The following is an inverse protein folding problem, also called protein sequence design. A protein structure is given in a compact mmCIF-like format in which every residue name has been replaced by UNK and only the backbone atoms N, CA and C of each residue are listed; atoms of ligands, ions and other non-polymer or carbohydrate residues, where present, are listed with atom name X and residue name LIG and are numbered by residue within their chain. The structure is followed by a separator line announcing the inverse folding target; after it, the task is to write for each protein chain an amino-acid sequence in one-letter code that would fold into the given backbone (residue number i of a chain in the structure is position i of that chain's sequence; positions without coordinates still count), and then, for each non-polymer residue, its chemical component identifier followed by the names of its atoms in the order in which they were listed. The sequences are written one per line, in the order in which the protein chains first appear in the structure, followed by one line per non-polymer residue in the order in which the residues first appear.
data_IF_221764717228
#
_entry.id   IF_221764717228
#
_cell.length_a   1.000
_cell.length_b   1.000
_cell.length_c   1.000
_cell.angle_alpha   90.00
_cell.angle_beta   90.00
_cell.angle_gamma   90.00
#
_symmetry.space_group_name_H-M   'P 1'
#
loop_
_entity.id
_entity.type
_entity.pdbx_description
1 polymer ?
#
# COMPACT_ATOMS: atom_id res chain seq x y z
N UNK A 1 0.31 -39.83 12.85
CA UNK A 1 -0.67 -38.88 13.71
C UNK A 1 0.01 -37.89 13.27
N UNK A 2 -0.50 -36.79 12.82
CA UNK A 2 0.46 -35.29 12.49
C UNK A 2 -0.07 -34.85 13.86
N UNK A 3 0.51 -34.50 15.00
CA UNK A 3 -0.21 -33.67 15.67
C UNK A 3 -1.01 -32.44 15.80
N UNK A 4 -1.77 -32.03 16.36
CA UNK A 4 -2.46 -30.94 16.14
C UNK A 4 -1.33 -29.63 16.32
N UNK A 5 -0.66 -29.70 17.09
CA UNK A 5 0.57 -28.96 17.59
C UNK A 5 1.13 -28.45 16.28
N UNK A 6 1.50 -29.52 15.21
CA UNK A 6 2.08 -29.41 13.51
C UNK A 6 1.75 -28.73 12.55
N UNK A 7 -0.06 -28.58 12.82
CA UNK A 7 -1.02 -27.79 12.25
C UNK A 7 -1.04 -26.65 13.05
N UNK A 8 -1.21 -26.64 14.18
CA UNK A 8 -0.95 -24.75 14.79
C UNK A 8 0.01 -24.22 14.28
N UNK A 9 1.42 -24.71 14.78
CA UNK A 9 2.96 -23.85 14.26
C UNK A 9 2.49 -23.72 12.58
N UNK A 10 1.75 -24.53 12.13
CA UNK A 10 2.07 -24.47 10.36
C UNK A 10 0.85 -22.89 10.36
N UNK A 11 0.17 -23.16 10.65
CA UNK A 11 -1.06 -22.00 10.39
C UNK A 11 -1.12 -20.84 10.88
N UNK A 12 0.25 -20.83 11.78
CA UNK A 12 0.73 -19.58 13.19
C UNK A 12 1.96 -18.67 11.89
N UNK A 13 2.51 -20.34 11.86
CA UNK A 13 4.17 -19.31 11.21
C UNK A 13 3.93 -18.83 9.70
N UNK A 14 2.89 -19.48 9.23
CA UNK A 14 2.48 -19.41 7.58
C UNK A 14 1.54 -17.59 7.56
N UNK A 15 1.10 -17.54 7.92
CA UNK A 15 -0.07 -16.43 8.77
C UNK A 15 0.76 -15.28 8.89
N UNK A 16 1.56 -15.11 9.29
CA UNK A 16 3.15 -14.25 10.14
C UNK A 16 3.83 -13.93 8.54
N UNK A 17 4.14 -15.39 8.25
CA UNK A 17 4.62 -14.71 7.24
C UNK A 17 4.13 -14.28 5.92
N UNK A 18 2.97 -14.49 5.88
CA UNK A 18 2.45 -13.88 4.50
C UNK A 18 1.98 -12.60 5.18
N UNK A 19 1.88 -11.82 6.50
CA UNK A 19 1.47 -10.63 6.83
C UNK A 19 2.65 -9.80 6.79
N UNK A 20 4.01 -10.23 6.95
CA UNK A 20 5.57 -9.50 6.65
C UNK A 20 5.70 -9.50 5.35
N UNK A 21 5.42 -10.79 4.65
CA UNK A 21 5.88 -10.32 3.25
C UNK A 21 5.25 -9.22 2.53
N UNK A 22 3.38 -9.25 2.63
CA UNK A 22 2.81 -8.02 2.48
C UNK A 22 2.93 -6.90 2.92
N UNK A 23 3.40 -6.67 4.59
CA UNK A 23 3.98 -5.27 4.69
C UNK A 23 5.05 -5.06 4.33
N UNK A 24 5.81 -5.62 4.06
CA UNK A 24 7.63 -5.29 3.68
C UNK A 24 7.51 -5.24 2.35
N UNK A 25 6.39 -5.96 1.58
CA UNK A 25 6.65 -5.30 -0.10
C UNK A 25 5.69 -3.79 -0.13
N UNK A 26 4.88 -3.43 0.59
CA UNK A 26 3.97 -2.69 0.66
C UNK A 26 4.81 -1.27 1.28
N UNK A 27 5.60 -1.55 2.24
CA UNK A 27 7.00 -0.63 2.71
C UNK A 27 7.56 -0.45 2.19
N UNK A 28 8.46 -1.32 0.75
CA UNK A 28 9.82 -0.76 0.05
C UNK A 28 8.75 -0.20 -1.01
N UNK A 29 7.47 -0.02 -1.02
CA UNK A 29 7.18 0.44 -2.38
C UNK A 29 6.61 2.05 -1.91
N UNK A 30 6.52 2.24 -0.63
CA UNK A 30 6.25 3.39 -0.20
C UNK A 30 7.47 4.37 0.16
N UNK A 31 8.31 3.39 0.30
CA UNK A 31 9.60 3.83 0.38
C UNK A 31 10.13 4.93 -0.77
N UNK A 32 10.29 3.66 -1.85
CA UNK A 32 10.31 3.74 -3.37
C UNK A 32 9.29 5.37 -3.80
N UNK A 33 8.24 5.29 -3.38
CA UNK A 33 7.47 6.54 -3.99
C UNK A 33 7.59 7.87 -3.39
N UNK A 34 7.70 7.69 -2.15
CA UNK A 34 8.02 8.73 -1.23
C UNK A 34 9.40 9.09 -1.38
N UNK A 35 10.45 8.51 -1.50
CA UNK A 35 11.50 9.06 -2.10
C UNK A 35 11.18 9.87 -3.38
N UNK A 36 10.63 9.22 -4.20
CA UNK A 36 10.25 10.46 -5.84
C UNK A 36 9.45 11.24 -5.41
N UNK A 37 8.27 11.16 -4.70
CA UNK A 37 7.73 12.32 -4.36
C UNK A 37 8.61 13.49 -3.51
N UNK A 38 9.83 13.36 -2.72
CA UNK A 38 10.14 14.19 -1.65
C UNK A 38 11.50 14.60 -3.19
N UNK A 39 12.04 14.33 -4.06
CA UNK A 39 13.03 14.41 -5.24
C UNK A 39 12.90 15.80 -5.67
N UNK A 40 11.35 16.57 -5.69
CA UNK A 40 11.20 17.93 -6.56
C UNK A 40 11.25 18.84 -5.22
N UNK A 41 11.06 18.76 -4.04
CA UNK A 41 10.81 19.37 -2.67
C UNK A 41 12.84 19.79 -2.20
N UNK A 42 12.68 21.61 -2.12
CA UNK A 42 13.79 21.57 -0.85
C UNK A 42 14.04 20.87 0.17
N UNK A 43 15.03 21.03 0.37
CA UNK A 43 15.29 20.12 1.82
C UNK A 43 14.45 20.16 2.91
N UNK A 44 13.98 21.80 3.02
CA UNK A 44 12.77 22.13 4.23
C UNK A 44 11.79 21.70 4.01
N UNK A 45 11.39 21.69 3.22
CA UNK A 45 9.66 20.73 2.58
C UNK A 45 9.39 19.70 2.62
N UNK A 46 10.40 18.68 2.41
CA UNK A 46 10.64 17.30 1.87
C UNK A 46 10.20 16.65 3.76
N UNK A 47 8.89 16.12 3.02
CA UNK A 47 8.23 15.35 4.26
C UNK A 47 9.20 14.27 4.55
N UNK A 48 8.71 12.91 5.94
CA UNK A 48 9.16 11.80 5.95
C UNK A 48 9.00 11.29 5.28
N UNK A 49 10.55 10.01 4.80
CA UNK A 49 10.42 9.00 4.09
C UNK A 49 9.44 8.35 4.19
N UNK A 50 9.16 7.62 5.09
CA UNK A 50 8.45 6.59 5.33
C UNK A 50 6.31 7.52 6.13
N UNK A 51 5.74 7.34 5.03
CA UNK A 51 4.24 8.45 5.14
C UNK A 51 3.10 6.62 6.43
N UNK A 52 3.67 6.78 7.66
CA UNK A 52 3.06 6.23 8.69
C UNK A 52 1.61 5.91 8.46
N UNK A 53 0.52 7.20 8.54
CA UNK A 53 -0.85 6.83 7.97
C UNK A 53 -0.80 6.42 6.83
N UNK A 54 -0.23 6.13 5.90
CA UNK A 54 -0.13 5.67 4.79
C UNK A 54 0.16 4.16 4.63
N UNK A 55 1.61 4.00 5.04
CA UNK A 55 1.52 2.83 5.32
C UNK A 55 0.70 1.49 6.33
N UNK A 56 -0.15 2.72 7.82
CA UNK A 56 -0.39 1.56 8.07
C UNK A 56 -2.31 1.19 8.21
N UNK A 57 -2.61 2.45 7.05
CA UNK A 57 -4.22 2.63 6.03
C UNK A 57 -3.90 1.00 5.37
N UNK A 58 -2.82 1.25 4.12
CA UNK A 58 -2.95 0.35 3.68
C UNK A 58 -2.45 -0.79 4.04
N UNK A 59 -1.53 -1.11 4.95
CA UNK A 59 -1.79 -2.41 5.16
C UNK A 59 -3.14 -3.02 5.88
N UNK A 60 -3.57 -2.42 6.61
CA UNK A 60 -4.96 -2.63 7.22
C UNK A 60 -6.00 -3.11 5.90
N UNK A 61 -5.86 -2.23 4.91
CA UNK A 61 -6.85 -2.39 3.42
C UNK A 61 -6.57 -3.58 2.93
N UNK A 62 -4.97 -3.92 2.94
CA UNK A 62 -4.49 -5.36 2.22
C UNK A 62 -4.81 -6.52 2.78
N UNK A 63 -4.64 -6.68 4.37
CA UNK A 63 -5.00 -7.49 5.07
C UNK A 63 -6.85 -8.21 5.49
N UNK A 64 -7.22 -6.71 5.29
CA UNK A 64 -8.70 -6.67 5.03
C UNK A 64 -9.29 -7.54 3.68
N UNK A 65 -8.60 -7.18 2.52
CA UNK A 65 -8.94 -8.21 1.38
C UNK A 65 -8.93 -8.97 1.40
N UNK A 66 -7.35 -9.55 2.28
CA UNK A 66 -6.85 -10.73 2.32
C UNK A 66 -7.64 -11.76 2.81
N UNK A 67 -8.18 -11.48 3.86
CA UNK A 67 -9.19 -11.98 4.63
C UNK A 67 -10.91 -12.17 3.60
N UNK A 68 -11.06 -11.05 3.26
CA UNK A 68 -12.63 -10.97 2.15
C UNK A 68 -12.05 -10.73 0.86
N UNK A 69 -11.63 -12.39 0.28
CA UNK A 69 -11.50 -12.06 -1.02
C UNK A 69 -12.26 -12.97 -2.11
N UNK A 70 -13.50 -13.32 -1.99
CA UNK A 70 -14.45 -13.82 -2.80
C UNK A 70 -15.87 -12.73 -2.81
N UNK A 71 -16.24 -13.25 -4.43
CA UNK A 71 -17.59 -12.45 -4.68
C UNK A 71 -16.84 -11.25 -4.51
N UNK A 72 -18.57 -10.12 -4.20
CA UNK A 72 -18.63 -9.05 -4.64
C UNK A 72 -18.13 -7.75 -3.14
N UNK A 73 -17.37 -8.17 -2.18
CA UNK A 73 -17.08 -7.52 -1.04
C UNK A 73 -15.59 -6.80 -0.85
N UNK A 74 -14.60 -7.32 -1.84
CA UNK A 74 -13.61 -6.88 -1.96
C UNK A 74 -13.89 -5.43 -2.51
N UNK A 75 -15.22 -5.64 -4.15
CA UNK A 75 -15.17 -4.56 -4.49
C UNK A 75 -15.90 -3.34 -3.87
N UNK A 76 -16.97 -3.62 -2.85
CA UNK A 76 -17.14 -2.61 -2.10
C UNK A 76 -16.41 -2.14 -1.04
N UNK A 77 -15.60 -3.13 -0.28
CA UNK A 77 -14.07 -2.92 0.43
C UNK A 77 -13.47 -1.53 -0.53
N UNK A 78 -13.16 -1.96 -1.59
CA UNK A 78 -12.33 -0.99 -2.08
C UNK A 78 -12.50 0.32 -2.68
N UNK A 79 -14.06 0.28 -3.01
CA UNK A 79 -14.69 1.54 -3.34
C UNK A 79 -14.82 2.14 -2.15
N UNK A 80 -15.09 2.02 -1.28
CA UNK A 80 -15.38 2.67 0.35
C UNK A 80 -14.37 3.01 0.75
N UNK A 81 -12.81 2.40 0.25
CA UNK A 81 -11.31 2.54 0.59
C UNK A 81 -11.00 3.78 -0.29
N UNK A 82 -11.09 3.84 -1.69
CA UNK A 82 -10.40 4.61 -2.35
C UNK A 82 -11.49 6.39 -2.30
N UNK A 83 -12.79 5.71 -1.76
CA UNK A 83 -13.65 6.56 -1.39
C UNK A 83 -12.79 7.93 0.07
N UNK A 84 -12.71 7.02 1.22
CA UNK A 84 -12.37 7.67 2.35
C UNK A 84 -11.11 8.23 1.58
N UNK A 85 -9.72 7.52 1.31
CA UNK A 85 -8.58 7.90 0.72
C UNK A 85 -8.95 9.35 -0.23
N UNK A 86 -10.01 9.40 -0.88
CA UNK A 86 -10.16 11.02 -1.75
C UNK A 86 -10.27 12.12 -0.60
N UNK A 87 -11.42 11.51 0.43
CA UNK A 87 -11.95 12.46 1.47
C UNK A 87 -10.42 12.68 2.55
N UNK A 88 -9.85 12.01 2.65
CA UNK A 88 -8.75 12.11 3.49
C UNK A 88 -7.24 13.04 3.02
N UNK A 89 -6.94 12.78 1.33
CA UNK A 89 -6.23 13.24 0.62
C UNK A 89 -6.77 14.82 0.80
N UNK A 90 -8.11 15.31 0.93
CA UNK A 90 -7.97 16.98 0.75
C UNK A 90 -7.51 17.39 1.96
N UNK A 91 -7.89 16.68 3.17
CA UNK A 91 -7.60 17.15 4.27
C UNK A 91 -6.06 16.84 5.04
N UNK A 92 -5.31 16.03 4.43
CA UNK A 92 -4.38 15.26 5.38
C UNK A 92 -2.67 15.82 4.35
N UNK A 93 -1.96 15.78 5.14
CA UNK A 93 -0.54 15.53 4.20
C UNK A 93 -0.57 14.38 3.73
N UNK A 94 0.49 14.83 2.36
CA UNK A 94 0.71 13.73 1.49
C UNK A 94 -0.43 14.11 0.87
N UNK A 95 -1.33 14.77 -0.25
CA UNK A 95 -2.55 14.82 -0.94
C UNK A 95 -2.49 14.45 -2.38
N UNK A 96 -1.50 14.24 -2.61
CA UNK A 96 -1.34 13.01 -3.63
C UNK A 96 -1.47 11.67 -3.61
N UNK A 97 -0.82 11.05 -2.49
CA UNK A 97 -0.37 9.95 -2.36
C UNK A 97 -1.72 9.36 -1.74
N UNK A 98 -2.48 9.81 -1.26
CA UNK A 98 -3.73 8.54 -0.62
C UNK A 98 -4.51 7.62 -1.53
N UNK A 99 -4.61 8.05 -2.47
CA UNK A 99 -5.63 6.95 -3.71
C UNK A 99 -4.60 6.03 -4.37
N UNK A 100 -3.27 6.33 -4.89
CA UNK A 100 -2.20 5.24 -5.61
C UNK A 100 -2.04 4.36 -4.33
N UNK A 101 -1.78 5.01 -3.27
CA UNK A 101 -1.56 3.83 -2.19
C UNK A 101 -2.73 2.88 -1.92
N UNK A 102 -3.67 3.11 -1.84
CA UNK A 102 -4.58 2.36 -1.67
C UNK A 102 -5.19 1.37 -2.74
N UNK A 103 -4.97 2.26 -3.96
CA UNK A 103 -4.74 1.21 -4.79
C UNK A 103 -4.00 -0.21 -4.92
N UNK A 104 -2.58 0.16 -4.44
CA UNK A 104 -1.44 -0.34 -4.47
C UNK A 104 -1.70 -1.46 -3.17
N UNK A 105 -2.13 -1.02 -1.91
CA UNK A 105 -2.75 -1.84 -1.12
C UNK A 105 -4.28 -2.97 -1.20
N UNK A 106 -4.87 -2.36 -2.28
CA UNK A 106 -5.95 -3.37 -2.73
C UNK A 106 -5.35 -4.07 -4.00
N UNK A 107 -4.45 -4.06 -4.68
CA UNK A 107 -3.85 -5.29 -5.22
C UNK A 107 -3.14 -6.07 -4.98
N UNK A 108 -2.48 -5.41 -3.86
CA UNK A 108 -1.57 -6.55 -2.73
C UNK A 108 -2.40 -7.60 -2.56
N UNK A 109 -3.87 -7.13 -1.21
CA UNK A 109 -4.44 -7.58 -0.56
C UNK A 109 -5.21 -8.88 -1.65
N UNK A 110 -5.15 -8.51 -3.02
CA UNK A 110 -6.46 -9.42 -3.86
C UNK A 110 -5.39 -10.23 -4.31
N UNK A 111 -4.06 -10.25 -3.95
CA UNK A 111 -2.58 -11.37 -4.29
C UNK A 111 -2.15 -10.67 -5.71
N UNK A 112 -2.85 -9.78 -6.65
CA UNK A 112 -2.27 -9.58 -7.86
C UNK A 112 -0.61 -8.67 -7.84
N UNK A 113 0.34 -9.20 -7.86
CA UNK A 113 1.41 -9.13 -7.60
C UNK A 113 2.06 -8.09 -8.87
N UNK A 114 1.75 -8.79 -9.68
CA UNK A 114 2.29 -8.27 -11.25
C UNK A 114 1.69 -7.13 -11.14
N UNK A 115 0.45 -6.70 -11.33
CA UNK A 115 -0.55 -5.45 -11.33
C UNK A 115 0.14 -4.41 -10.03
N UNK A 116 0.21 -4.73 -9.19
CA UNK A 116 0.61 -4.16 -7.97
C UNK A 116 2.23 -3.56 -8.46
N UNK A 117 3.39 -4.33 -8.70
CA UNK A 117 4.93 -3.63 -9.09
C UNK A 117 4.37 -2.41 -10.77
N UNK A 118 3.60 -2.84 -11.35
CA UNK A 118 3.43 -2.30 -12.76
C UNK A 118 2.98 -0.85 -12.07
N UNK A 119 2.36 -0.79 -11.16
CA UNK A 119 1.28 0.37 -10.75
C UNK A 119 2.59 0.99 -10.14
N UNK A 120 3.15 0.30 -9.19
CA UNK A 120 4.57 1.16 -8.37
C UNK A 120 5.01 1.67 -9.28
N UNK A 121 5.75 1.23 -10.36
CA UNK A 121 6.79 1.67 -11.38
C UNK A 121 5.98 2.79 -12.34
N UNK A 122 4.63 2.65 -12.51
CA UNK A 122 3.98 3.79 -13.35
C UNK A 122 3.93 5.11 -12.16
N UNK A 123 3.95 4.96 -11.20
CA UNK A 123 3.62 5.81 -10.06
C UNK A 123 5.35 6.21 -10.27
N UNK A 124 6.30 5.68 -9.79
CA UNK A 124 7.35 5.89 -9.97
C UNK A 124 7.70 7.09 -10.81
N UNK A 125 7.35 7.05 -12.17
CA UNK A 125 7.53 6.70 -13.31
C UNK A 125 7.02 8.34 -13.56
N UNK A 126 5.82 8.57 -13.17
CA UNK A 126 5.05 10.06 -13.13
C UNK A 126 5.66 10.84 -12.21
N UNK A 127 5.85 10.56 -10.98
CA UNK A 127 6.75 11.38 -9.82
C UNK A 127 7.66 11.51 -10.37
N UNK A 128 8.80 10.76 -10.76
CA UNK A 128 10.13 11.44 -11.37
C UNK A 128 9.75 12.45 -13.36
N UNK A 129 8.74 12.13 -13.53
CA UNK A 129 8.73 13.03 -14.97
C UNK A 129 7.94 14.41 -13.95
N UNK A 130 7.02 14.35 -13.14
CA UNK A 130 6.73 15.79 -12.67
C UNK A 130 7.35 16.42 -11.79
N UNK A 131 8.23 15.88 -11.00
CA UNK A 131 9.21 16.94 -10.33
C UNK A 131 10.04 17.99 -10.91
N UNK A 132 9.84 17.89 -12.41
CA UNK A 132 10.04 18.99 -13.30
C UNK A 132 9.54 20.16 -13.93
N UNK A 133 8.30 19.44 -13.47
CA UNK A 133 7.07 20.75 -13.77
C UNK A 133 6.46 21.79 -13.56
N UNK A 134 6.76 22.08 -12.61
CA UNK A 134 6.24 23.02 -11.17
C UNK A 134 7.39 24.18 -11.04
N UNK A 135 8.38 24.13 -11.99
CA UNK A 135 9.44 25.64 -11.47
C UNK A 135 9.16 26.44 -13.15
#
# INVERSE_FOLDING_TARGET
MRSESARWTGALLHGWVEVLTLSGMLLVALLLIAWCYNRGLRPSDRQGLLPWPLFLAGAGLALVLRHFHDGLLPAVIISLGVMVAGVIAKAGTHRGLWIPVMLLAALLGLGYNLSFVLLTLLIMLVLLISAGRDR
#
